data_IF_843576025173
#
_entry.id   IF_843576025173
#
_cell.length_a   1.000
_cell.length_b   1.000
_cell.length_c   1.000
_cell.angle_alpha   90.00
_cell.angle_beta   90.00
_cell.angle_gamma   90.00
#
_symmetry.space_group_name_H-M   'P 1'
#
loop_
_entity.id
_entity.type
_entity.pdbx_description
1 polymer ?
#
# COMPACT_ATOMS: atom_id res chain seq x y z
N UNK A 1 2.05 10.66 -17.01
CA UNK A 1 0.91 9.74 -16.38
C UNK A 1 1.17 8.57 -17.70
N UNK A 2 2.01 8.64 -18.40
CA UNK A 2 1.92 7.95 -19.65
C UNK A 2 3.49 6.77 -19.51
N UNK A 3 3.59 6.90 -17.78
CA UNK A 3 4.99 6.12 -17.87
C UNK A 3 4.59 4.92 -16.99
N UNK A 4 3.10 4.68 -16.46
CA UNK A 4 2.44 3.67 -15.63
C UNK A 4 1.61 2.70 -16.50
N UNK A 5 2.00 1.25 -16.66
CA UNK A 5 1.29 0.47 -17.17
C UNK A 5 0.45 -0.59 -15.63
N UNK A 6 -0.65 -0.76 -15.85
CA UNK A 6 -1.14 -1.25 -15.44
C UNK A 6 -1.61 -2.48 -15.38
N UNK A 7 -1.16 -3.90 -15.12
CA UNK A 7 -1.14 -5.11 -16.27
C UNK A 7 -2.17 -6.41 -15.08
N UNK A 8 -3.15 -6.50 -15.21
CA UNK A 8 -4.15 -7.67 -14.61
C UNK A 8 -3.96 -9.06 -14.84
N UNK A 9 -3.08 -9.49 -14.06
CA UNK A 9 -2.89 -10.69 -14.09
C UNK A 9 -4.10 -11.74 -13.65
N UNK A 10 -5.34 -11.61 -14.30
CA UNK A 10 -6.91 -12.85 -14.10
C UNK A 10 -6.64 -14.10 -14.25
N UNK A 11 -6.89 -14.70 -12.89
CA UNK A 11 -6.77 -16.30 -13.24
C UNK A 11 -5.85 -16.61 -13.38
N UNK A 12 -4.44 -16.35 -12.88
CA UNK A 12 -3.35 -16.82 -12.33
C UNK A 12 -3.14 -17.05 -10.82
N UNK A 13 -3.42 -18.14 -10.31
CA UNK A 13 -3.30 -18.27 -9.02
C UNK A 13 -1.73 -18.98 -8.86
N UNK A 14 -1.03 -18.18 -8.42
CA UNK A 14 0.49 -18.12 -8.31
C UNK A 14 0.81 -18.53 -6.53
N UNK A 15 0.53 -20.06 -6.27
CA UNK A 15 0.25 -20.76 -5.07
C UNK A 15 1.62 -21.75 -4.60
N UNK A 16 2.13 -21.25 -5.25
CA UNK A 16 3.60 -22.60 -5.39
C UNK A 16 5.16 -21.96 -4.53
N UNK A 17 4.64 -21.19 -2.80
CA UNK A 17 5.22 -20.45 -2.16
C UNK A 17 6.80 -20.14 -2.69
N UNK A 18 7.52 -21.16 -2.11
CA UNK A 18 9.14 -21.24 -2.96
C UNK A 18 9.27 -20.90 -4.07
N UNK A 19 8.70 -21.14 -4.85
CA UNK A 19 8.39 -20.89 -6.65
C UNK A 19 8.51 -20.10 -7.15
N UNK A 20 7.09 -18.56 -6.51
CA UNK A 20 6.65 -17.59 -6.88
C UNK A 20 7.66 -16.67 -7.41
N UNK A 21 8.61 -16.61 -6.79
CA UNK A 21 9.50 -15.40 -7.35
C UNK A 21 10.28 -15.91 -8.93
N UNK A 22 10.72 -16.97 -9.49
CA UNK A 22 10.79 -17.55 -9.97
C UNK A 22 9.53 -17.54 -11.20
N UNK A 23 8.95 -17.88 -10.70
CA UNK A 23 7.15 -17.85 -11.71
C UNK A 23 7.10 -16.12 -12.04
N UNK A 24 6.93 -14.97 -10.89
CA UNK A 24 6.87 -14.07 -11.52
C UNK A 24 7.90 -13.21 -12.18
N UNK A 25 9.14 -13.77 -12.03
CA UNK A 25 10.37 -13.62 -12.77
C UNK A 25 9.96 -13.80 -13.92
N UNK A 26 9.93 -15.18 -14.64
CA UNK A 26 9.50 -15.44 -16.32
C UNK A 26 7.93 -14.61 -16.77
N UNK A 27 7.14 -14.03 -15.94
CA UNK A 27 6.22 -13.92 -16.41
C UNK A 27 6.50 -12.03 -16.65
N UNK A 28 7.38 -11.13 -15.59
CA UNK A 28 7.87 -10.18 -15.84
C UNK A 28 9.02 -10.15 -17.26
N UNK A 29 9.45 -10.95 -17.23
CA UNK A 29 10.48 -11.19 -18.45
C UNK A 29 9.52 -11.69 -19.87
N UNK A 30 8.49 -12.11 -19.99
CA UNK A 30 7.72 -12.11 -21.38
C UNK A 30 6.56 -11.31 -21.29
N UNK A 31 6.83 -10.55 -20.59
CA UNK A 31 6.10 -9.26 -20.87
C UNK A 31 7.23 -7.95 -21.23
N UNK A 32 8.01 -8.73 -21.10
CA UNK A 32 9.41 -7.34 -22.00
C UNK A 32 10.23 -6.52 -20.28
N UNK A 33 9.60 -7.09 -19.27
CA UNK A 33 10.60 -6.23 -18.70
C UNK A 33 11.56 -6.57 -18.23
N UNK A 34 13.13 -5.87 -17.66
CA UNK A 34 14.43 -5.99 -17.69
C UNK A 34 14.48 -5.71 -15.90
N UNK A 35 14.02 -5.19 -15.16
CA UNK A 35 14.05 -5.38 -13.82
C UNK A 35 12.19 -5.60 -13.41
N UNK A 36 12.50 -6.90 -12.23
CA UNK A 36 11.49 -7.30 -11.21
C UNK A 36 12.06 -6.60 -9.52
N UNK A 37 10.93 -5.93 -9.13
CA UNK A 37 11.08 -5.13 -7.77
C UNK A 37 10.14 -5.76 -6.96
N UNK A 38 10.49 -6.56 -5.77
CA UNK A 38 10.13 -7.46 -4.75
C UNK A 38 10.50 -7.12 -3.51
N UNK A 39 9.05 -6.83 -2.74
CA UNK A 39 9.41 -6.94 -1.21
C UNK A 39 10.30 -7.82 -0.42
N UNK A 40 10.92 -8.03 0.62
CA UNK A 40 12.08 -8.31 1.65
C UNK A 40 10.69 -9.63 1.83
N UNK A 41 9.58 -9.34 2.11
CA UNK A 41 8.54 -10.23 2.45
C UNK A 41 7.48 -10.56 2.21
N UNK A 42 7.86 -10.75 0.43
CA UNK A 42 7.04 -11.65 -1.00
C UNK A 42 6.81 -12.58 -0.18
N UNK A 43 5.59 -13.37 -0.60
CA UNK A 43 5.38 -14.74 -0.38
C UNK A 43 6.85 -15.68 -1.26
N UNK A 44 7.18 -16.39 -0.68
CA UNK A 44 8.55 -17.08 -0.76
C UNK A 44 9.91 -17.12 -0.89
N UNK A 45 10.13 -15.55 -0.53
CA UNK A 45 11.62 -14.71 -0.27
C UNK A 45 11.52 -14.94 1.29
N UNK A 46 10.95 -15.11 1.86
CA UNK A 46 10.98 -14.92 3.24
C UNK A 46 11.79 -16.22 3.87
N UNK A 47 10.94 -16.83 3.71
CA UNK A 47 12.02 -18.45 3.95
C UNK A 47 13.67 -18.33 3.53
N UNK A 48 14.03 -17.62 2.45
CA UNK A 48 15.27 -18.07 1.89
C UNK A 48 16.41 -17.20 1.76
N UNK A 49 15.62 -15.55 2.82
CA UNK A 49 16.44 -14.54 2.76
C UNK A 49 16.94 -14.41 4.14
N UNK A 50 18.37 -14.39 4.22
CA UNK A 50 19.00 -14.63 5.12
C UNK A 50 20.04 -13.48 5.00
N UNK A 51 19.55 -12.69 6.55
CA UNK A 51 20.38 -10.93 6.84
C UNK A 51 21.91 -11.17 6.35
N UNK A 52 22.19 -11.93 6.87
CA UNK A 52 24.23 -12.03 6.50
C UNK A 52 24.51 -12.63 5.70
N UNK A 53 24.12 -13.21 4.66
CA UNK A 53 23.86 -13.00 2.89
C UNK A 53 24.03 -12.04 2.10
N UNK A 54 24.87 -11.09 1.49
CA UNK A 54 24.59 -10.72 0.18
C UNK A 54 23.86 -11.25 -0.97
N UNK A 55 23.73 -12.59 -1.10
CA UNK A 55 23.30 -12.89 -2.18
C UNK A 55 21.94 -13.90 -1.60
N UNK A 56 21.09 -13.34 -2.15
CA UNK A 56 19.72 -14.67 -2.40
C UNK A 56 19.73 -15.06 -3.12
N UNK A 57 18.97 -16.51 -3.19
CA UNK A 57 18.49 -17.34 -4.49
C UNK A 57 18.13 -16.40 -5.34
N UNK A 58 17.25 -15.39 -5.08
CA UNK A 58 16.75 -14.51 -6.47
C UNK A 58 18.38 -13.63 -7.28
N UNK A 59 19.23 -13.74 -6.98
CA UNK A 59 20.38 -13.80 -7.70
C UNK A 59 20.96 -14.67 -8.74
N UNK A 60 20.89 -15.82 -8.21
CA UNK A 60 20.88 -17.57 -9.08
C UNK A 60 19.55 -17.17 -10.27
N UNK A 61 18.56 -16.93 -10.01
CA UNK A 61 17.44 -16.92 -10.60
C UNK A 61 17.88 -15.65 -11.27
N UNK A 62 18.29 -14.54 -11.23
CA UNK A 62 18.17 -13.63 -12.00
C UNK A 62 19.59 -14.05 -13.33
N UNK A 63 20.01 -14.52 -12.97
CA UNK A 63 21.15 -15.43 -14.30
C UNK A 63 20.30 -15.97 -15.14
N UNK A 64 19.73 -16.86 -14.59
CA UNK A 64 19.01 -17.95 -15.48
C UNK A 64 17.89 -17.47 -16.33
N UNK A 65 17.28 -16.44 -15.94
CA UNK A 65 15.64 -15.88 -16.58
C UNK A 65 16.41 -14.87 -17.39
N UNK A 66 17.36 -13.90 -17.23
CA UNK A 66 17.79 -13.08 -17.97
C UNK A 66 16.81 -11.55 -17.19
N UNK A 67 16.62 -11.20 -15.99
CA UNK A 67 15.95 -10.26 -15.28
C UNK A 67 16.23 -10.20 -14.43
N UNK A 68 16.77 -8.54 -14.15
CA UNK A 68 17.45 -8.30 -12.72
C UNK A 68 16.49 -8.28 -11.65
N UNK A 69 16.41 -8.61 -10.28
CA UNK A 69 15.46 -8.69 -9.68
C UNK A 69 15.92 -8.38 -8.07
N UNK A 70 15.14 -7.06 -7.52
CA UNK A 70 15.55 -5.89 -7.07
C UNK A 70 14.39 -6.28 -5.55
N UNK A 71 15.56 -6.73 -4.62
CA UNK A 71 14.75 -6.91 -3.22
C UNK A 71 14.55 -5.62 -2.84
N UNK A 72 13.51 -5.25 -2.20
CA UNK A 72 13.41 -3.88 -1.28
C UNK A 72 13.59 -4.11 0.28
N UNK A 73 13.79 -3.61 1.18
CA UNK A 73 13.85 -4.03 2.17
C UNK A 73 12.48 -3.75 3.00
N UNK A 74 12.08 -4.20 4.17
CA UNK A 74 10.68 -3.87 4.87
C UNK A 74 10.89 -2.22 5.07
N UNK A 75 9.41 -1.69 4.90
CA UNK A 75 8.98 -0.67 5.19
C UNK A 75 8.55 -0.59 6.53
N UNK A 76 8.40 0.22 7.40
CA UNK A 76 7.34 0.04 8.59
C UNK A 76 7.38 1.42 9.26
N UNK A 77 6.40 1.98 9.97
CA UNK A 77 6.07 3.16 10.58
C UNK A 77 6.88 3.08 11.82
N UNK A 78 7.91 4.50 12.30
CA UNK A 78 8.65 4.20 13.47
C UNK A 78 7.94 5.62 14.09
N UNK A 79 7.67 5.12 15.56
CA UNK A 79 6.67 6.16 16.42
C UNK A 79 7.81 6.92 16.70
N UNK A 80 9.46 6.94 16.59
CA UNK A 80 10.17 7.97 17.06
C UNK A 80 10.42 8.62 15.26
N UNK A 81 10.22 8.05 14.64
CA UNK A 81 11.08 9.07 14.04
C UNK A 81 9.81 10.08 13.33
N UNK A 82 8.26 9.29 13.70
CA UNK A 82 7.16 9.73 12.82
C UNK A 82 7.03 10.10 11.24
N UNK A 83 7.48 8.56 10.90
CA UNK A 83 7.76 8.37 9.46
C UNK A 83 7.36 6.94 9.08
N UNK A 84 7.39 6.27 7.54
CA UNK A 84 7.53 5.56 6.71
C UNK A 84 9.64 5.58 7.03
N UNK A 85 10.16 4.52 7.83
CA UNK A 85 11.46 4.24 7.30
C UNK A 85 11.50 2.27 6.90
N UNK A 86 12.68 2.37 6.39
CA UNK A 86 13.25 1.30 6.15
C UNK A 86 14.03 0.13 7.73
N UNK A 87 13.45 -0.56 7.58
CA UNK A 87 13.84 -1.63 9.05
C UNK A 87 15.27 -1.59 9.16
N UNK A 88 16.24 -1.04 7.70
CA UNK A 88 17.67 -1.53 7.62
C UNK A 88 18.25 -0.04 8.22
N UNK A 89 17.49 0.65 7.98
CA UNK A 89 17.82 2.39 8.17
C UNK A 89 17.72 3.12 9.23
N UNK A 90 17.01 2.71 9.81
CA UNK A 90 16.28 2.83 11.22
C UNK A 90 17.02 2.70 12.39
N UNK A 91 17.40 4.28 12.87
CA UNK A 91 18.30 3.69 14.23
C UNK A 91 17.23 3.49 15.39
N UNK A 92 16.01 3.01 15.04
CA UNK A 92 15.31 2.83 16.73
C UNK A 92 15.08 1.27 16.49
N UNK A 93 15.19 0.88 17.57
CA UNK A 93 14.83 -0.55 17.69
C UNK A 93 13.49 -1.41 16.80
N UNK A 94 13.32 -2.31 17.20
CA UNK A 94 12.16 -2.95 16.84
C UNK A 94 10.66 -2.66 17.58
N UNK A 95 10.73 -2.76 18.61
CA UNK A 95 9.78 -1.81 19.41
C UNK A 95 9.13 -0.70 19.36
N UNK A 96 10.11 -0.16 18.32
CA UNK A 96 9.33 1.06 17.77
C UNK A 96 8.66 1.16 16.66
N UNK A 97 8.73 0.07 15.99
CA UNK A 97 8.14 -0.05 14.53
C UNK A 97 6.87 -0.80 14.61
N UNK A 98 5.84 0.39 13.80
CA UNK A 98 4.51 -0.50 13.71
C UNK A 98 4.23 -0.94 12.41
N UNK A 99 4.18 -2.57 12.76
CA UNK A 99 3.85 -3.33 11.41
C UNK A 99 2.70 -3.20 11.05
N UNK A 100 2.34 -2.90 10.00
CA UNK A 100 0.99 -2.90 9.41
C UNK A 100 0.88 -4.02 8.37
N UNK A 101 -0.49 -4.88 8.43
CA UNK A 101 -0.76 -5.81 7.54
C UNK A 101 -1.87 -5.51 6.82
N UNK A 102 -1.59 -6.29 5.38
CA UNK A 102 -2.51 -5.66 4.04
C UNK A 102 -4.14 -6.20 4.53
N UNK A 103 -4.15 -7.28 5.30
CA UNK A 103 -5.13 -7.79 5.86
C UNK A 103 -5.67 -7.13 6.86
N UNK A 104 -5.40 -6.29 7.89
CA UNK A 104 -5.92 -5.65 8.31
C UNK A 104 -6.50 -3.93 8.36
N UNK A 105 -5.57 -3.61 6.98
CA UNK A 105 -6.17 -2.08 6.41
C UNK A 105 -7.74 -2.93 5.80
N UNK A 106 -7.69 -3.99 4.65
CA UNK A 106 -8.98 -4.14 4.04
C UNK A 106 -10.06 -4.32 5.17
N UNK A 107 -9.37 -5.06 6.44
CA UNK A 107 -10.69 -5.22 7.44
C UNK A 107 -11.18 -4.39 8.24
N UNK A 108 -10.48 -3.05 8.58
CA UNK A 108 -10.71 -1.88 8.22
C UNK A 108 -11.97 -1.14 7.53
N UNK A 109 -11.22 -1.28 6.32
CA UNK A 109 -12.12 -0.54 5.49
C UNK A 109 -13.51 -1.22 5.02
N UNK A 110 -12.94 -2.53 4.68
CA UNK A 110 -14.67 -3.14 5.31
C UNK A 110 -15.36 -3.00 5.68
N UNK A 111 -15.17 -2.58 7.56
CA UNK A 111 -15.82 -2.16 8.48
C UNK A 111 -16.06 -1.13 8.17
N UNK A 112 -15.99 -0.08 7.56
CA UNK A 112 -16.36 1.42 7.31
C UNK A 112 -15.36 2.15 7.80
N UNK A 113 -14.10 1.82 8.27
CA UNK A 113 -13.23 2.55 9.28
C UNK A 113 -12.41 3.17 8.41
N UNK A 114 -12.37 4.30 9.08
CA UNK A 114 -11.24 5.38 7.91
C UNK A 114 -9.64 4.40 8.54
N UNK A 115 -9.15 3.72 7.53
CA UNK A 115 -7.68 3.68 7.81
C UNK A 115 -6.57 4.66 8.35
N UNK A 116 -5.51 4.77 9.30
CA UNK A 116 -4.98 6.17 9.13
C UNK A 116 -3.56 6.23 7.79
N UNK A 117 -3.86 7.66 7.56
CA UNK A 117 -3.75 8.23 6.01
C UNK A 117 -2.11 8.14 5.70
N UNK A 118 -1.32 7.73 7.54
CA UNK A 118 -0.04 7.04 6.67
C UNK A 118 0.61 5.76 5.67
N UNK A 119 -0.37 4.94 6.34
CA UNK A 119 -0.68 3.83 5.38
C UNK A 119 -1.44 3.37 4.27
N UNK A 120 -2.37 3.99 4.04
CA UNK A 120 -3.16 4.50 3.01
C UNK A 120 -3.44 5.65 2.35
N UNK A 121 -3.17 6.00 1.34
CA UNK A 121 -3.63 7.14 0.72
C UNK A 121 -5.09 7.90 1.01
N UNK A 122 -5.40 9.29 1.38
CA UNK A 122 -6.69 9.48 1.42
C UNK A 122 -7.64 9.25 0.41
N UNK A 123 -6.95 9.96 -0.54
CA UNK A 123 -7.89 9.18 -2.12
C UNK A 123 -8.13 8.14 -2.27
N UNK A 124 -7.12 7.01 -2.44
CA UNK A 124 -7.40 5.47 -2.44
C UNK A 124 -8.18 5.04 -0.87
N UNK A 125 -8.68 5.69 0.03
CA UNK A 125 -9.10 5.41 0.96
C UNK A 125 -10.53 5.97 0.83
N UNK A 126 -10.63 7.28 0.03
CA UNK A 126 -12.42 7.91 0.13
C UNK A 126 -12.53 6.76 -1.10
N UNK A 127 -11.94 6.41 -2.06
CA UNK A 127 -12.52 5.60 -3.46
C UNK A 127 -13.04 4.01 -3.33
N UNK A 128 -12.40 3.69 -2.31
CA UNK A 128 -12.33 2.22 -1.87
C UNK A 128 -14.08 2.08 -0.89
N UNK A 129 -14.14 3.16 0.33
CA UNK A 129 -15.12 3.28 0.84
C UNK A 129 -16.20 3.74 0.28
N UNK A 130 -16.16 4.72 -0.91
CA UNK A 130 -17.25 5.03 -1.30
C UNK A 130 -18.43 4.12 -2.44
N UNK A 131 -17.41 2.54 -2.79
CA UNK A 131 -17.46 1.70 -3.42
C UNK A 131 -18.04 0.96 -2.71
N UNK A 132 -17.42 0.47 -1.41
CA UNK A 132 -18.53 -0.70 -0.87
C UNK A 132 -19.10 0.07 0.52
N UNK A 133 -19.15 1.15 0.41
CA UNK A 133 -20.61 1.89 1.05
C UNK A 133 -21.33 3.08 0.10
N UNK A 134 -21.93 2.65 -1.09
CA UNK A 134 -22.66 3.85 -1.59
C UNK A 134 -23.58 4.38 -1.17
N UNK A 135 -23.91 5.73 -1.08
CA UNK A 135 -25.51 6.24 -0.44
C UNK A 135 -25.20 5.70 1.01
N UNK A 136 -24.26 6.03 2.15
CA UNK A 136 -24.04 4.87 3.70
C UNK A 136 -24.64 6.41 4.07
N UNK A 137 -24.31 7.70 3.54
CA UNK A 137 -24.76 8.67 4.08
C UNK A 137 -26.13 9.66 3.11
N UNK A 138 -27.29 9.36 4.08
CA UNK A 138 -28.97 9.94 3.59
C UNK A 138 -28.86 11.28 3.11
N UNK A 139 -27.78 12.13 4.57
CA UNK A 139 -28.24 13.79 4.36
C UNK A 139 -26.44 14.12 4.44
N UNK A 140 -25.71 13.64 3.33
CA UNK A 140 -24.27 13.74 3.70
C UNK A 140 -24.04 15.17 2.94
N UNK A 141 -24.68 16.02 1.99
CA UNK A 141 -24.14 17.45 1.74
C UNK A 141 -25.36 18.22 2.84
N UNK A 142 -25.94 18.14 3.94
CA UNK A 142 -25.83 18.94 4.82
C UNK A 142 -25.04 18.42 5.89
N UNK A 143 -24.70 16.72 6.29
CA UNK A 143 -23.20 16.86 6.81
C UNK A 143 -22.57 17.36 6.40
N UNK A 144 -22.15 17.61 5.35
CA UNK A 144 -20.85 18.48 4.99
C UNK A 144 -20.84 19.70 5.05
N UNK A 145 -22.10 20.56 4.54
CA UNK A 145 -22.33 21.61 4.85
C UNK A 145 -22.00 22.24 6.80
N UNK A 146 -22.48 21.57 7.52
CA UNK A 146 -22.54 21.40 8.96
C UNK A 146 -21.02 21.61 9.24
N UNK A 147 -20.21 20.53 8.61
CA UNK A 147 -18.93 20.80 9.11
C UNK A 147 -17.62 21.11 8.39
N UNK A 148 -18.12 21.57 7.17
CA UNK A 148 -16.90 21.88 6.26
C UNK A 148 -17.35 23.92 6.56
N UNK A 149 -16.67 24.31 6.20
CA UNK A 149 -16.74 26.03 5.56
C UNK A 149 -17.15 26.19 3.96
N UNK A 150 -18.01 26.55 3.73
CA UNK A 150 -18.77 27.02 2.22
C UNK A 150 -18.62 27.99 2.02
N UNK A 151 -18.24 28.31 0.79
CA UNK A 151 -17.95 30.01 -0.33
C UNK A 151 -19.17 30.59 -0.08
N UNK A 152 -20.07 29.94 0.42
CA UNK A 152 -21.72 30.97 0.64
C UNK A 152 -22.23 30.37 -0.89
N UNK A 153 -21.71 29.60 -1.94
CA UNK A 153 -22.31 28.87 -3.05
C UNK A 153 -22.46 27.19 -2.93
N UNK A 154 -23.97 26.77 -3.16
CA UNK A 154 -24.57 25.98 -3.08
C UNK A 154 -23.82 24.84 -3.95
N UNK A 155 -22.40 24.27 -3.59
CA UNK A 155 -21.39 23.55 -4.21
C UNK A 155 -22.06 21.69 -4.10
N UNK A 156 -22.72 20.72 -5.03
CA UNK A 156 -22.68 19.90 -4.71
C UNK A 156 -21.37 18.78 -4.69
N UNK A 157 -21.22 17.95 -3.25
CA UNK A 157 -20.13 17.36 -3.25
C UNK A 157 -20.57 15.86 -3.28
N UNK A 158 -19.58 15.19 -3.66
CA UNK A 158 -20.16 13.06 -3.95
C UNK A 158 -19.49 12.96 -2.83
N UNK A 159 -19.33 11.50 -2.25
CA UNK A 159 -19.41 10.66 -1.07
C UNK A 159 -17.63 10.95 -1.20
N UNK A 160 -17.31 10.71 -2.31
CA UNK A 160 -15.97 10.57 -2.12
C UNK A 160 -15.03 11.83 -1.85
N UNK A 161 -15.70 12.75 -2.08
CA UNK A 161 -15.12 14.57 -1.45
C UNK A 161 -15.13 14.33 0.19
N UNK A 162 -16.58 14.10 0.40
CA UNK A 162 -16.71 13.99 1.40
C UNK A 162 -15.62 13.23 2.52
N UNK A 163 -15.23 12.15 2.44
CA UNK A 163 -14.12 11.32 2.78
C UNK A 163 -12.77 11.85 2.89
N UNK A 164 -12.39 12.53 1.86
CA UNK A 164 -11.18 12.93 1.25
C UNK A 164 -11.06 14.21 2.69
N UNK A 165 -12.07 15.16 2.41
CA UNK A 165 -11.95 16.09 3.82
C UNK A 165 -12.31 15.68 4.82
N UNK A 166 -12.89 14.58 5.12
CA UNK A 166 -12.71 14.30 6.82
C UNK A 166 -11.05 13.61 7.10
N UNK A 167 -11.04 12.85 5.79
CA UNK A 167 -9.57 12.15 6.60
C UNK A 167 -8.00 13.36 6.81
N UNK A 168 -8.31 14.69 5.69
CA UNK A 168 -7.68 15.72 5.95
C UNK A 168 -7.44 16.36 7.00
N UNK A 169 -8.93 16.45 7.65
CA UNK A 169 -8.86 16.95 9.43
C UNK A 169 -8.60 15.90 10.35
N UNK A 170 -8.47 14.34 9.67
CA UNK A 170 -7.44 13.55 10.84
C UNK A 170 -5.88 13.31 10.68
N UNK A 171 -6.15 14.04 9.80
CA UNK A 171 -4.20 14.68 9.76
C UNK A 171 -3.85 15.10 9.67
N UNK A 172 -4.32 16.51 10.13
CA UNK A 172 -4.12 17.73 11.09
C UNK A 172 -3.84 17.52 12.26
N UNK A 173 -4.49 16.89 13.04
CA UNK A 173 -4.69 16.53 13.91
C UNK A 173 -3.03 15.33 15.02
N UNK A 174 -2.40 15.55 13.88
CA UNK A 174 -1.05 14.77 14.33
C UNK A 174 -0.09 15.73 14.15
N UNK A 175 -0.37 16.70 13.34
CA UNK A 175 0.83 18.12 13.49
C UNK A 175 0.86 19.38 14.45
N UNK A 176 0.07 18.61 15.99
CA UNK A 176 0.45 19.66 16.73
C UNK A 176 1.38 18.84 18.07
#
# INVERSE_FOLDING_TARGET
>A
PDRIFIFPLKNINIFHAHLNPGLESIIAKSLGCTKLVVGQNHTGLGMFYDDNQPKTILDDFSKDYGIEVIVLPEFVFCDQCRMIVSTRSCPHGCHHHLHYNSQSLKDLLRAGIIPPAIFIRKEVSSVILTSLFPNRLKNMQKIYNELFPTDGILEYKNDEEFYQKLLEIHQMSYMV
#
